data_IF_778289907971
#
_entry.id   IF_778289907971
#
_cell.length_a   1.000
_cell.length_b   1.000
_cell.length_c   1.000
_cell.angle_alpha   90.00
_cell.angle_beta   90.00
_cell.angle_gamma   90.00
#
_symmetry.space_group_name_H-M   'P 1'
#
loop_
_entity.id
_entity.type
_entity.pdbx_description
1 polymer ?
#
# COMPACT_ATOMS: atom_id res chain seq x y z
N UNK A 1 1.14 -5.65 15.13
CA UNK A 1 1.73 -4.34 14.36
C UNK A 1 0.44 -3.31 13.90
N UNK A 2 -0.22 -2.33 14.10
CA UNK A 2 -0.99 -1.60 13.47
C UNK A 2 -0.52 -1.29 12.13
N UNK A 3 -1.58 -1.08 11.34
CA UNK A 3 -1.10 -0.46 9.65
C UNK A 3 -1.87 0.50 9.66
N UNK A 4 -0.98 1.92 9.32
CA UNK A 4 -1.73 3.28 8.92
C UNK A 4 -1.90 2.97 7.32
N UNK A 5 -3.19 3.72 6.53
CA UNK A 5 -3.35 3.23 5.49
C UNK A 5 -3.23 4.87 4.73
N UNK A 6 -2.58 5.56 3.88
CA UNK A 6 -2.95 6.78 3.57
C UNK A 6 -4.02 6.52 2.40
N UNK A 7 -5.30 6.86 2.78
CA UNK A 7 -6.36 6.74 1.54
C UNK A 7 -6.34 7.57 1.21
N UNK A 8 -6.18 9.19 1.40
CA UNK A 8 -6.86 10.75 1.36
C UNK A 8 -6.51 11.28 0.03
N UNK A 9 -5.99 10.46 -1.16
CA UNK A 9 -4.97 11.47 -1.81
C UNK A 9 -6.75 11.41 -3.01
N UNK A 10 -6.36 12.87 -4.19
CA UNK A 10 -7.39 12.81 -5.00
C UNK A 10 -7.80 11.90 -6.09
N UNK A 11 -6.72 11.16 -6.66
CA UNK A 11 -6.36 10.68 -7.09
C UNK A 11 -7.06 11.03 -8.74
N UNK A 12 -6.51 12.23 -9.21
CA UNK A 12 -6.69 12.81 -10.46
C UNK A 12 -5.92 12.11 -11.22
N UNK A 13 -5.24 11.48 -11.60
CA UNK A 13 -4.81 11.00 -12.61
C UNK A 13 -5.54 9.43 -13.59
N UNK A 14 -6.19 8.76 -12.56
CA UNK A 14 -6.91 7.87 -12.83
C UNK A 14 -8.54 8.15 -13.69
N UNK A 15 -8.95 9.72 -13.35
CA UNK A 15 -10.63 10.27 -13.60
C UNK A 15 -10.57 10.22 -15.40
N UNK A 16 -11.08 9.18 -15.12
CA UNK A 16 -11.75 9.55 -17.33
C UNK A 16 -12.42 9.93 -17.51
N UNK A 17 -13.37 10.82 -16.69
CA UNK A 17 -14.36 11.35 -16.75
C UNK A 17 -14.82 12.14 -16.05
N UNK A 18 -16.09 13.02 -15.96
CA UNK A 18 -16.49 14.20 -15.17
C UNK A 18 -17.40 13.12 -14.06
N UNK A 19 -17.50 11.78 -13.76
CA UNK A 19 -18.25 11.18 -13.23
C UNK A 19 -18.01 10.01 -12.03
N UNK A 20 -15.98 9.85 -12.10
CA UNK A 20 -15.83 9.65 -11.08
C UNK A 20 -15.03 9.65 -9.93
N UNK A 21 -16.05 10.08 -9.20
CA UNK A 21 -15.81 10.14 -7.64
C UNK A 21 -15.29 9.37 -6.55
N UNK A 22 -14.99 8.44 -7.37
CA UNK A 22 -14.70 6.77 -6.48
C UNK A 22 -13.10 7.07 -6.21
N UNK A 23 -12.47 6.84 -5.00
CA UNK A 23 -11.10 7.45 -4.77
C UNK A 23 -10.23 5.80 -4.91
N UNK A 24 -8.85 6.17 -5.62
CA UNK A 24 -8.23 5.11 -6.09
C UNK A 24 -8.03 3.67 -5.15
N UNK A 25 -8.00 4.34 -3.77
CA UNK A 25 -7.78 2.90 -2.70
C UNK A 25 -9.50 1.87 -3.16
N UNK A 26 -10.38 2.21 -3.66
CA UNK A 26 -11.81 1.75 -4.19
C UNK A 26 -12.15 1.24 -5.58
N UNK A 27 -10.87 1.55 -6.17
CA UNK A 27 -10.90 0.72 -7.88
C UNK A 27 -10.52 -0.91 -7.32
N UNK A 28 -11.96 -1.10 -8.55
CA UNK A 28 -11.56 -2.70 -8.10
C UNK A 28 -11.07 -3.22 -8.80
N UNK A 29 -10.20 -4.40 -8.56
CA UNK A 29 -9.45 -5.76 -8.89
C UNK A 29 -9.92 -7.13 -8.63
N UNK A 30 -10.49 -7.45 -9.33
CA UNK A 30 -11.83 -8.56 -9.50
C UNK A 30 -12.85 -8.10 -8.53
N UNK A 31 -13.46 -9.01 -7.47
CA UNK A 31 -14.80 -8.75 -6.99
C UNK A 31 -14.22 -7.68 -5.70
N UNK A 32 -12.91 -7.35 -5.59
CA UNK A 32 -13.27 -6.48 -4.15
C UNK A 32 -11.86 -5.31 -4.60
N UNK A 33 -12.06 -4.12 -3.80
CA UNK A 33 -11.65 -2.67 -4.02
C UNK A 33 -9.67 -3.42 -3.69
N UNK A 34 -8.92 -2.61 -4.27
CA UNK A 34 -7.95 -2.39 -4.14
C UNK A 34 -7.05 -2.28 -2.17
N UNK A 35 -8.08 -1.44 -2.36
CA UNK A 35 -7.67 -1.25 -0.35
C UNK A 35 -7.86 -2.64 0.19
N UNK A 36 -9.03 -3.61 -0.14
CA UNK A 36 -9.29 -4.79 0.49
C UNK A 36 -7.90 -5.93 0.30
N UNK A 37 -7.48 -5.58 -0.90
CA UNK A 37 -6.10 -6.46 -1.26
C UNK A 37 -5.40 -6.15 -0.36
N UNK A 38 -4.98 -4.65 -0.14
CA UNK A 38 -3.98 -4.40 0.55
C UNK A 38 -4.13 -4.70 1.98
N UNK A 39 -5.06 -4.55 2.25
CA UNK A 39 -5.68 -4.91 3.59
C UNK A 39 -5.40 -6.62 4.36
N UNK A 40 -5.80 -7.48 3.21
CA UNK A 40 -5.61 -8.84 3.17
C UNK A 40 -4.14 -9.35 3.29
N UNK A 41 -2.85 -8.78 2.65
CA UNK A 41 -2.01 -9.02 2.31
C UNK A 41 -1.37 -8.53 3.97
N UNK A 42 -1.53 -7.51 4.58
CA UNK A 42 -1.11 -7.48 6.14
C UNK A 42 -1.97 -8.37 6.84
N UNK A 43 -3.08 -8.94 6.90
CA UNK A 43 -3.96 -9.69 7.57
C UNK A 43 -3.24 -11.01 7.36
N UNK A 44 -2.76 -11.43 6.20
CA UNK A 44 -2.05 -13.28 6.36
C UNK A 44 -0.49 -12.99 6.85
N UNK A 45 -0.18 -12.28 7.49
CA UNK A 45 0.64 -11.81 8.14
C UNK A 45 0.46 -11.32 9.54
N UNK A 46 -0.69 -11.45 9.77
CA UNK A 46 -1.18 -10.99 11.50
C UNK A 46 -1.24 -9.72 11.66
N UNK A 47 -1.32 -8.75 10.85
CA UNK A 47 -1.54 -7.62 11.00
C UNK A 47 -3.17 -6.98 10.65
N UNK A 48 -3.74 -7.24 11.89
CA UNK A 48 -5.43 -7.26 11.67
C UNK A 48 -5.73 -5.60 12.17
N UNK A 49 -5.37 -4.84 12.64
CA UNK A 49 -5.97 -3.68 13.11
C UNK A 49 -5.26 -2.35 11.97
N UNK A 50 -6.21 -1.73 11.43
CA UNK A 50 -5.93 -0.93 10.45
C UNK A 50 -6.39 0.56 11.04
N UNK A 51 -5.51 1.64 10.42
CA UNK A 51 -5.86 2.72 10.48
C UNK A 51 -5.75 3.73 9.26
N UNK A 52 -7.28 3.83 9.11
CA UNK A 52 -7.74 4.44 7.16
C UNK A 52 -6.90 5.70 7.34
N UNK A 53 -6.50 6.54 6.78
CA UNK A 53 -5.81 7.95 6.96
C UNK A 53 -7.25 8.53 6.17
N UNK A 54 -8.33 9.08 6.29
CA UNK A 54 -9.31 9.51 5.06
C UNK A 54 -9.03 10.80 4.59
N UNK A 55 -9.44 11.03 3.08
CA UNK A 55 -9.71 11.88 2.68
C UNK A 55 -10.71 12.32 1.84
N UNK A 56 -10.19 12.67 0.46
CA UNK A 56 -11.32 13.05 -0.80
C UNK A 56 -12.30 11.38 -0.89
N UNK A 57 -13.31 11.46 -0.81
CA UNK A 57 -14.16 10.22 -1.36
C UNK A 57 -14.11 9.16 0.16
N UNK A 58 -13.96 9.51 1.35
CA UNK A 58 -13.73 8.95 2.45
C UNK A 58 -15.42 8.43 2.43
N UNK A 59 -16.52 8.90 2.01
CA UNK A 59 -17.49 7.84 2.02
C UNK A 59 -17.45 6.50 1.62
N UNK A 60 -17.00 6.81 0.26
CA UNK A 60 -17.30 5.03 -0.32
C UNK A 60 -16.43 3.99 0.61
N UNK A 61 -15.00 4.26 1.02
CA UNK A 61 -14.08 3.54 2.01
C UNK A 61 -15.11 3.15 3.03
N UNK A 62 -15.86 3.94 3.35
CA UNK A 62 -16.70 3.97 5.04
C UNK A 62 -17.82 2.77 4.64
N UNK A 63 -18.90 2.99 3.47
CA UNK A 63 -19.94 2.55 2.80
C UNK A 63 -19.28 1.02 2.50
N UNK A 64 -17.90 0.65 2.00
CA UNK A 64 -17.85 -0.37 1.71
C UNK A 64 -17.96 -1.43 2.72
N UNK A 65 -17.13 -1.04 4.06
CA UNK A 65 -16.71 -1.58 5.47
C UNK A 65 -18.36 -1.58 5.77
N UNK A 66 -18.94 -0.94 6.23
CA UNK A 66 -20.21 -0.33 6.77
C UNK A 66 -20.97 -1.65 6.22
N UNK A 67 -20.90 -2.20 4.77
CA UNK A 67 -21.78 -2.84 4.34
C UNK A 67 -21.31 -3.89 3.62
N UNK A 68 -20.61 -4.36 4.17
CA UNK A 68 -19.43 -5.53 3.83
C UNK A 68 -20.13 -6.66 3.77
N UNK A 69 -20.06 -7.71 2.17
CA UNK A 69 -20.94 -8.70 2.50
C UNK A 69 -19.35 -9.80 2.09
N UNK A 70 -19.28 -10.55 3.14
CA UNK A 70 -18.52 -11.76 3.24
C UNK A 70 -18.70 -12.69 1.93
N UNK A 71 -20.52 -12.92 1.85
CA UNK A 71 -20.62 -14.07 0.79
C UNK A 71 -19.88 -13.59 -0.89
N UNK A 72 -19.29 -12.73 -0.93
CA UNK A 72 -18.91 -12.03 -2.30
C UNK A 72 -18.02 -12.92 -2.38
N UNK A 73 -16.75 -13.33 -1.60
CA UNK A 73 -15.45 -13.74 -1.66
C UNK A 73 -15.49 -14.68 -0.76
N UNK A 74 -16.41 -15.17 -0.07
CA UNK A 74 -16.19 -16.88 0.86
C UNK A 74 -17.30 -17.38 0.01
N UNK A 75 -16.93 -19.15 -0.04
CA UNK A 75 -17.96 -19.77 0.43
C UNK A 75 -19.02 -20.22 1.50
N UNK A 76 -19.99 -20.41 1.21
CA UNK A 76 -21.07 -20.77 2.11
C UNK A 76 -21.83 -21.11 1.88
N UNK A 77 -22.87 -21.99 2.62
CA UNK A 77 -24.08 -23.25 2.63
C UNK A 77 -25.19 -21.99 2.51
N UNK A 78 -26.12 -22.27 1.80
CA UNK A 78 -27.62 -21.33 2.11
C UNK A 78 -28.96 -22.47 2.50
N UNK A 79 -28.90 -22.49 3.57
CA UNK A 79 -30.27 -23.79 4.19
C UNK A 79 -31.49 -22.61 5.39
N UNK A 80 -32.46 -23.16 3.83
CA UNK A 80 -33.90 -22.39 5.00
C UNK A 80 -33.54 -20.96 4.59
N UNK A 81 -33.00 -20.68 4.09
CA UNK A 81 -32.95 -18.55 3.82
C UNK A 81 -31.90 -18.08 4.54
N UNK A 82 -31.13 -19.30 5.66
CA UNK A 82 -30.04 -18.74 6.18
C UNK A 82 -28.53 -18.86 5.49
N UNK A 83 -27.81 -17.88 5.77
CA UNK A 83 -26.54 -18.06 4.91
C UNK A 83 -25.49 -18.84 6.41
N UNK A 84 -24.36 -19.90 5.93
CA UNK A 84 -23.52 -20.18 7.07
C UNK A 84 -22.29 -20.15 5.99
N UNK A 85 -21.37 -19.35 6.56
CA UNK A 85 -19.99 -18.66 5.90
C UNK A 85 -19.18 -20.22 6.16
N UNK A 86 -18.61 -20.74 5.33
CA UNK A 86 -17.71 -21.73 5.14
C UNK A 86 -15.66 -21.03 5.79
N UNK A 87 -15.71 -19.85 5.36
CA UNK A 87 -14.60 -18.83 5.83
C UNK A 87 -15.05 -17.41 5.97
N UNK A 88 -14.07 -16.84 6.20
CA UNK A 88 -14.11 -15.40 6.83
C UNK A 88 -13.24 -14.71 6.15
N UNK A 89 -13.42 -13.34 5.92
CA UNK A 89 -12.05 -12.91 5.77
C UNK A 89 -11.73 -11.33 6.22
N UNK A 90 -12.17 -10.83 7.04
CA UNK A 90 -12.38 -9.47 7.76
C UNK A 90 -12.88 -9.73 9.03
N UNK A 91 -13.52 -10.83 9.34
CA UNK A 91 -14.12 -10.57 10.65
C UNK A 91 -13.30 -10.21 11.92
N UNK A 92 -12.11 -10.65 11.95
CA UNK A 92 -11.12 -10.45 12.28
C UNK A 92 -10.36 -8.80 12.74
N UNK A 93 -10.43 -8.58 11.61
CA UNK A 93 -10.22 -7.02 11.89
C UNK A 93 -10.66 -5.83 12.31
N UNK A 94 -9.85 -4.78 12.91
CA UNK A 94 -9.92 -3.83 13.79
C UNK A 94 -9.41 -2.87 13.12
N UNK A 95 -11.02 -1.80 12.21
CA UNK A 95 -10.46 -1.21 11.62
C UNK A 95 -10.89 0.90 11.88
N UNK A 96 -9.98 1.28 12.38
CA UNK A 96 -9.93 3.05 12.76
C UNK A 96 -10.22 3.90 10.96
N UNK A 97 -11.52 4.49 11.15
CA UNK A 97 -11.82 5.37 10.36
C UNK A 97 -11.51 6.89 10.64
N UNK A 98 -10.13 7.26 10.33
CA UNK A 98 -9.94 8.82 11.06
C UNK A 98 -9.88 9.42 9.81
N UNK A 99 -10.94 10.70 9.81
CA UNK A 99 -10.53 11.83 9.13
C UNK A 99 -9.34 12.95 9.08
N UNK A 100 -8.43 12.85 8.20
CA UNK A 100 -7.42 13.60 8.09
C UNK A 100 -7.23 14.60 7.14
N UNK A 101 -8.29 14.93 6.59
CA UNK A 101 -8.00 16.42 5.82
C UNK A 101 -7.80 15.90 4.46
N UNK A 102 -8.59 16.54 3.17
CA UNK A 102 -8.63 16.47 1.92
C UNK A 102 -7.13 16.28 1.49
N UNK A 103 -6.49 17.80 1.71
CA UNK A 103 -5.40 18.23 1.25
C UNK A 103 -4.33 18.25 1.91
N UNK A 104 -4.35 17.30 3.26
CA UNK A 104 -3.57 17.22 4.16
C UNK A 104 -2.05 16.20 3.36
N UNK A 105 -0.65 16.62 3.19
CA UNK A 105 0.29 15.89 2.74
C UNK A 105 0.35 14.34 3.78
N UNK A 106 0.99 13.12 3.19
CA UNK A 106 1.03 12.04 3.60
C UNK A 106 1.29 12.35 5.16
N UNK A 107 3.25 12.94 5.70
CA UNK A 107 3.41 13.49 6.43
C UNK A 107 2.11 13.62 7.81
N UNK A 108 1.36 14.98 7.40
CA UNK A 108 0.27 15.25 8.22
C UNK A 108 -0.44 14.40 8.60
N UNK A 109 -0.74 13.49 7.34
CA UNK A 109 -2.16 12.46 7.90
C UNK A 109 -1.36 11.61 8.72
N UNK A 110 -0.29 11.03 9.07
CA UNK A 110 0.05 10.68 9.48
C UNK A 110 0.48 10.79 11.05
N UNK A 111 0.75 12.56 11.47
CA UNK A 111 0.95 13.14 12.43
C UNK A 111 -0.86 13.15 13.22
N UNK A 112 -1.59 13.60 12.40
CA UNK A 112 -3.11 13.58 12.90
C UNK A 112 -3.42 11.98 13.21
N UNK A 113 -3.31 10.73 13.26
CA UNK A 113 -3.38 9.55 13.44
C UNK A 113 -2.14 9.14 14.61
N UNK A 114 -1.41 9.88 15.19
CA UNK A 114 -0.37 9.68 16.13
C UNK A 114 -0.66 8.91 17.51
N UNK A 115 -2.01 9.71 17.84
CA UNK A 115 -2.67 9.33 19.12
C UNK A 115 -3.50 8.02 19.10
N UNK A 116 -3.82 7.04 17.59
CA UNK A 116 -4.22 5.71 18.03
C UNK A 116 -2.78 4.97 17.76
N UNK A 117 -1.97 5.28 18.03
CA UNK A 117 -0.46 4.85 17.87
C UNK A 117 0.09 4.45 19.00
N UNK A 118 -0.34 5.17 20.04
CA UNK A 118 -0.10 5.49 21.63
C UNK A 118 0.28 4.27 21.82
N UNK A 119 1.06 3.85 22.44
CA UNK A 119 2.28 2.77 22.87
C UNK A 119 2.77 1.74 22.09
N UNK A 120 3.04 1.62 20.97
CA UNK A 120 2.94 1.00 20.08
C UNK A 120 4.63 1.88 19.34
N UNK A 121 5.82 0.67 19.51
CA UNK A 121 7.04 0.84 19.62
C UNK A 121 7.32 1.05 18.00
N UNK A 122 6.42 0.21 17.61
CA UNK A 122 7.05 -0.12 16.26
C UNK A 122 4.93 -0.07 15.03
N UNK A 123 5.01 0.86 14.06
CA UNK A 123 3.46 0.25 13.25
C UNK A 123 4.51 0.18 11.93
N UNK A 124 3.08 -0.10 11.11
CA UNK A 124 3.38 -0.63 9.38
C UNK A 124 2.75 0.94 8.76
N UNK A 125 3.03 1.60 7.57
CA UNK A 125 2.44 2.08 6.47
C UNK A 125 2.21 2.36 5.60
N UNK A 126 1.52 2.39 4.63
CA UNK A 126 1.20 2.07 2.99
C UNK A 126 0.78 3.17 2.55
N UNK A 127 0.42 3.35 1.36
CA UNK A 127 -0.36 4.30 0.31
C UNK A 127 -1.73 3.62 -0.16
N UNK A 128 -1.55 2.45 -0.12
CA UNK A 128 -3.44 2.06 -0.11
C UNK A 128 -3.50 1.76 -1.80
N UNK A 129 -2.25 2.14 -2.78
CA UNK A 129 -2.88 2.46 -3.60
C UNK A 129 -1.85 1.40 -4.74
N UNK A 130 -1.40 0.30 -3.84
CA UNK A 130 0.03 -0.81 -4.34
C UNK A 130 -0.19 -1.98 -4.01
N UNK A 131 0.30 -3.00 -4.98
CA UNK A 131 -0.14 -4.86 -4.59
C UNK A 131 1.46 -4.88 -4.64
N UNK A 132 1.56 -5.55 -4.08
CA UNK A 132 3.36 -6.13 -3.94
C UNK A 132 3.17 -7.90 -3.42
N UNK A 133 4.30 -8.86 -3.56
CA UNK A 133 4.41 -10.25 -3.17
C UNK A 133 5.15 -10.12 -1.97
N UNK A 134 5.59 -8.83 -1.51
CA UNK A 134 6.88 -8.60 -0.57
C UNK A 134 6.84 -9.40 0.29
N UNK A 135 7.87 -9.82 0.95
CA UNK A 135 8.07 -10.93 2.40
C UNK A 135 7.79 -9.49 3.44
N UNK A 136 7.31 -9.32 4.03
CA UNK A 136 6.76 -8.45 5.03
C UNK A 136 7.57 -8.69 6.17
N UNK A 137 7.28 -10.07 6.81
CA UNK A 137 8.18 -10.58 7.67
C UNK A 137 9.85 -10.14 8.05
N UNK A 138 10.73 -10.21 6.46
CA UNK A 138 11.83 -9.97 6.17
C UNK A 138 12.36 -8.38 6.60
N UNK A 139 11.37 -7.91 6.00
CA UNK A 139 11.21 -6.18 6.04
C UNK A 139 11.30 -5.81 7.53
N UNK A 140 10.48 -6.41 8.47
CA UNK A 140 10.17 -6.35 9.79
C UNK A 140 11.60 -6.59 10.66
N UNK A 141 11.90 -7.60 10.39
CA UNK A 141 13.09 -8.43 11.06
C UNK A 141 14.11 -7.67 11.01
N UNK A 142 14.58 -7.30 9.44
CA UNK A 142 15.65 -6.33 9.50
C UNK A 142 15.86 -5.37 9.72
N UNK A 143 14.41 -4.54 9.82
CA UNK A 143 14.47 -3.53 10.36
C UNK A 143 14.66 -3.44 12.09
N UNK A 144 14.27 -4.48 13.05
CA UNK A 144 13.78 -4.46 14.39
C UNK A 144 15.46 -4.84 14.60
N UNK A 145 16.32 -5.56 13.82
CA UNK A 145 17.63 -5.58 13.89
C UNK A 145 18.74 -4.27 13.91
N UNK A 146 18.17 -3.39 13.90
CA UNK A 146 18.98 -2.15 13.46
C UNK A 146 18.33 -1.21 14.24
N UNK A 147 19.18 0.10 14.54
CA UNK A 147 19.16 1.33 15.25
C UNK A 147 18.53 2.26 14.25
N UNK A 148 17.65 2.32 13.73
CA UNK A 148 17.12 2.88 12.69
C UNK A 148 15.42 3.77 12.99
N UNK A 149 15.03 4.37 12.50
CA UNK A 149 13.83 5.15 13.04
C UNK A 149 12.91 4.70 11.57
N UNK A 150 13.14 4.42 10.57
CA UNK A 150 12.07 3.94 9.76
C UNK A 150 13.25 3.27 8.36
N UNK A 151 12.34 2.41 7.91
CA UNK A 151 12.61 1.46 6.68
C UNK A 151 11.33 1.42 5.39
N UNK A 152 12.07 1.59 4.89
CA UNK A 152 11.18 1.55 3.63
C UNK A 152 10.94 0.85 2.40
N UNK A 153 10.56 -0.21 1.84
CA UNK A 153 10.77 -0.77 0.91
C UNK A 153 10.77 -0.33 -0.56
N UNK A 154 12.34 -0.94 -1.29
CA UNK A 154 12.11 -0.20 -2.82
C UNK A 154 12.50 -1.08 -3.92
N UNK A 155 12.04 -0.44 -4.37
CA UNK A 155 11.34 -1.36 -5.79
C UNK A 155 12.44 -0.76 -7.42
N UNK A 156 12.87 -1.18 -8.52
CA UNK A 156 13.50 -0.79 -9.52
C UNK A 156 12.46 -0.20 -10.36
N UNK A 157 12.96 0.74 -10.97
CA UNK A 157 11.92 1.96 -11.69
C UNK A 157 11.68 1.00 -12.69
N UNK A 158 9.92 1.23 -12.67
CA UNK A 158 9.13 0.48 -13.84
C UNK A 158 8.88 1.49 -15.24
N UNK A 159 9.37 2.47 -15.51
CA UNK A 159 9.08 3.48 -16.33
C UNK A 159 9.21 3.04 -17.53
N UNK A 160 8.72 2.73 -18.60
CA UNK A 160 9.58 2.64 -19.88
C UNK A 160 10.01 3.61 -20.97
N UNK A 161 10.73 4.71 -20.02
CA UNK A 161 11.35 6.09 -20.82
C UNK A 161 12.98 5.06 -20.65
N UNK A 162 13.36 5.76 -21.63
CA UNK A 162 15.04 6.01 -21.61
C UNK A 162 16.14 7.24 -21.45
N UNK A 163 16.86 6.97 -20.36
CA UNK A 163 18.15 8.30 -20.55
C UNK A 163 19.09 8.66 -21.53
N UNK A 164 18.90 9.62 -21.47
CA UNK A 164 20.12 9.65 -22.60
C UNK A 164 21.06 10.27 -22.27
N UNK A 165 22.34 10.46 -22.63
CA UNK A 165 23.07 10.90 -22.06
C UNK A 165 23.61 11.83 -23.37
N UNK A 166 24.03 13.22 -22.68
CA UNK A 166 24.28 14.05 -23.57
C UNK A 166 25.48 14.90 -23.69
N UNK A 167 26.16 14.82 -24.88
CA UNK A 167 27.52 15.58 -24.66
C UNK A 167 27.60 17.12 -24.91
N UNK A 168 28.43 17.65 -24.92
CA UNK A 168 28.58 19.31 -24.88
C UNK A 168 28.16 20.01 -25.90
N UNK A 169 28.38 18.92 -27.07
CA UNK A 169 28.02 19.37 -28.11
C UNK A 169 27.03 19.27 -28.41
N UNK A 170 26.40 18.63 -27.96
CA UNK A 170 24.46 18.30 -28.21
C UNK A 170 24.56 16.42 -28.84
N UNK A 171 25.70 15.62 -28.94
CA UNK A 171 25.80 14.72 -29.85
C UNK A 171 25.07 13.28 -28.26
N UNK A 172 24.60 13.04 -28.63
CA UNK A 172 24.16 11.24 -28.18
C UNK A 172 25.13 10.36 -27.77
N UNK A 173 25.64 10.25 -26.55
CA UNK A 173 26.58 9.33 -25.83
C UNK A 173 26.13 7.73 -25.50
N UNK A 174 24.55 7.86 -25.12
CA UNK A 174 24.37 6.84 -24.48
C UNK A 174 22.88 6.46 -24.92
N UNK A 175 22.09 5.38 -24.79
CA UNK A 175 20.95 5.38 -24.18
C UNK A 175 20.93 4.37 -23.46
N UNK A 176 19.89 4.57 -22.12
CA UNK A 176 20.03 3.37 -21.21
C UNK A 176 18.50 3.19 -20.75
N UNK A 177 17.82 2.26 -20.68
CA UNK A 177 16.67 2.18 -20.41
C UNK A 177 16.50 2.56 -18.84
N UNK A 178 15.45 3.06 -18.34
CA UNK A 178 15.49 3.91 -16.88
C UNK A 178 15.52 2.31 -15.92
N UNK A 179 14.91 1.34 -16.63
CA UNK A 179 14.55 0.50 -15.46
C UNK A 179 16.16 -0.53 -14.87
N UNK A 180 17.38 -0.22 -16.33
CA UNK A 180 18.40 -0.67 -16.05
C UNK A 180 19.31 0.31 -15.29
N UNK A 181 18.83 1.83 -14.79
CA UNK A 181 20.00 2.60 -13.73
C UNK A 181 19.96 1.97 -12.60
N UNK A 182 20.86 2.20 -12.10
CA UNK A 182 21.53 1.66 -10.35
C UNK A 182 20.34 2.36 -9.93
N UNK A 183 18.90 2.94 -10.37
CA UNK A 183 18.18 3.48 -8.70
C UNK A 183 17.19 2.47 -8.47
N UNK A 184 16.94 3.41 -7.60
CA UNK A 184 15.79 2.79 -6.74
C UNK A 184 14.44 3.84 -6.66
N UNK A 185 12.81 3.02 -6.71
CA UNK A 185 11.74 3.81 -6.69
C UNK A 185 11.29 3.47 -4.93
N UNK A 186 10.55 4.45 -4.22
CA UNK A 186 10.12 3.75 -3.15
C UNK A 186 8.52 3.32 -3.53
N UNK A 187 8.52 2.45 -2.52
CA UNK A 187 7.97 1.12 -3.26
C UNK A 187 6.30 1.30 -2.11
N UNK A 188 6.26 2.31 -1.32
CA UNK A 188 5.39 2.91 -0.83
C UNK A 188 4.85 1.90 0.41
N UNK A 189 5.84 1.09 1.35
CA UNK A 189 5.64 -0.14 2.18
C UNK A 189 6.54 0.70 3.06
N UNK A 190 6.06 0.90 4.44
CA UNK A 190 7.49 1.15 5.60
C UNK A 190 6.77 0.23 7.10
N UNK A 191 8.01 0.32 7.48
CA UNK A 191 8.04 -0.28 9.22
C UNK A 191 8.60 1.31 9.56
N UNK A 192 8.00 1.64 10.49
CA UNK A 192 8.13 3.71 11.37
C UNK A 192 8.50 2.89 12.92
N UNK A 193 9.32 3.70 13.62
CA UNK A 193 9.12 3.59 14.78
C UNK A 193 8.59 5.36 15.25
N UNK A 194 8.37 5.44 16.52
CA UNK A 194 7.50 6.65 17.07
C UNK A 194 8.63 7.88 16.48
N UNK A 195 9.57 7.78 16.49
CA UNK A 195 10.49 8.86 16.43
C UNK A 195 10.37 9.33 14.80
N UNK A 196 9.52 8.88 13.94
CA UNK A 196 9.55 9.20 12.34
C UNK A 196 8.75 10.75 13.00
N UNK A 197 7.94 10.97 13.94
CA UNK A 197 7.34 11.89 13.96
C UNK A 197 8.17 13.06 14.79
N UNK A 198 8.88 13.28 15.20
CA UNK A 198 10.06 14.60 15.55
C UNK A 198 10.57 14.48 14.28
N UNK A 199 10.53 14.33 12.87
CA UNK A 199 11.54 14.73 11.83
C UNK A 199 10.22 14.93 10.78
N UNK A 200 9.20 14.96 11.20
CA UNK A 200 7.96 15.24 10.12
C UNK A 200 7.48 16.67 10.33
N UNK A 201 7.87 18.11 9.91
CA UNK A 201 7.12 19.18 10.04
C UNK A 201 5.55 19.11 10.15
N UNK A 202 4.93 20.34 10.89
CA UNK A 202 3.41 20.86 10.83
C UNK A 202 3.27 20.99 9.21
N UNK A 203 2.54 20.52 8.80
CA UNK A 203 1.42 20.19 7.43
C UNK A 203 3.28 19.44 6.56
N UNK A 204 3.91 18.67 6.93
CA UNK A 204 4.83 17.88 6.31
C UNK A 204 4.66 16.93 5.53
N UNK A 205 5.57 16.27 4.97
CA UNK A 205 5.52 15.24 4.06
C UNK A 205 6.20 13.97 4.61
N UNK A 206 5.91 12.52 4.29
CA UNK A 206 6.64 11.73 5.63
C UNK A 206 8.38 11.10 4.56
N UNK A 207 7.71 11.59 3.21
CA UNK A 207 9.48 11.38 2.41
C UNK A 207 10.31 12.09 2.18
N UNK A 208 9.70 13.02 1.58
CA UNK A 208 10.47 14.40 1.83
C UNK A 208 10.91 14.88 2.66
N UNK A 209 10.35 15.07 3.75
CA UNK A 209 11.22 15.19 4.93
C UNK A 209 10.86 14.71 6.30
N UNK A 210 10.47 13.46 6.52
CA UNK A 210 10.47 12.37 7.45
C UNK A 210 11.48 11.63 7.22
N UNK A 211 11.76 10.74 6.30
CA UNK A 211 12.74 10.06 5.81
C UNK A 211 13.69 10.71 4.90
N UNK A 212 13.80 11.41 4.46
CA UNK A 212 14.98 12.41 4.16
C UNK A 212 15.60 12.61 5.62
N UNK A 213 15.39 13.15 6.35
CA UNK A 213 15.80 13.54 7.59
C UNK A 213 16.56 12.26 8.27
N UNK A 214 16.01 11.28 8.31
CA UNK A 214 16.17 10.45 8.83
C UNK A 214 17.46 9.18 8.10
N UNK A 215 17.34 9.48 6.73
CA UNK A 215 18.61 9.33 5.74
C UNK A 215 19.60 10.17 6.23
N UNK A 216 19.71 11.70 6.17
CA UNK A 216 20.81 12.02 6.46
C UNK A 216 21.74 11.61 7.87
N UNK A 217 21.11 11.18 8.63
CA UNK A 217 21.58 10.62 10.24
C UNK A 217 21.63 8.96 10.11
N UNK A 218 22.04 8.50 8.60
CA UNK A 218 21.74 6.96 8.85
C UNK A 218 20.85 5.86 9.63
N UNK A 219 19.75 6.69 9.44
CA UNK A 219 18.95 6.08 10.39
C UNK A 219 17.41 5.42 9.57
N UNK A 220 17.93 5.84 8.56
CA UNK A 220 16.46 4.76 7.35
C UNK A 220 17.13 3.53 6.66
N UNK A 221 17.07 2.86 6.86
CA UNK A 221 16.55 1.08 5.86
C UNK A 221 16.02 0.70 4.94
N UNK A 222 16.69 0.45 3.95
CA UNK A 222 16.23 0.06 2.47
C UNK A 222 15.69 -1.08 2.31
N UNK A 223 14.02 -1.76 2.26
CA UNK A 223 13.82 -3.31 2.07
C UNK A 223 14.21 -3.51 0.37
N UNK A 224 15.21 -3.91 -0.43
CA UNK A 224 14.68 -3.81 -1.71
C UNK A 224 14.25 -5.34 -2.04
N UNK A 225 13.39 -5.04 -2.99
CA UNK A 225 12.35 -5.81 -3.66
C UNK A 225 12.33 -6.06 -5.02
N UNK A 226 12.65 -7.50 -5.83
CA UNK A 226 12.91 -7.48 -6.80
C UNK A 226 11.40 -8.02 -7.58
N UNK A 227 10.38 -8.71 -6.54
CA UNK A 227 9.19 -9.77 -6.65
C UNK A 227 8.39 -8.57 -7.59
N UNK A 228 7.07 -9.10 -7.76
CA UNK A 228 5.95 -8.29 -7.81
C UNK A 228 5.76 -7.17 -7.17
N UNK A 229 5.64 -5.87 -7.68
CA UNK A 229 5.07 -4.62 -7.36
C UNK A 229 4.43 -4.20 -8.25
N UNK A 230 3.49 -3.69 -7.97
CA UNK A 230 2.14 -2.85 -9.38
C UNK A 230 1.76 -1.53 -8.55
N UNK A 231 1.42 -0.28 -9.01
CA UNK A 231 0.88 0.53 -8.30
C UNK A 231 -0.37 0.80 -9.18
N UNK A 232 -0.96 1.55 -8.53
CA UNK A 232 -2.35 2.10 -9.81
C UNK A 232 -2.64 3.29 -9.82
N UNK A 233 -1.67 3.94 -10.59
CA UNK A 233 -1.84 5.05 -10.40
C UNK A 233 -2.89 5.93 -12.17
N UNK A 234 -2.76 4.72 -12.95
CA UNK A 234 -2.79 4.82 -14.17
C UNK A 234 -4.75 3.61 -14.61
N UNK A 235 -5.02 4.23 -15.63
CA UNK A 235 -6.49 3.15 -15.82
C UNK A 235 -6.09 2.05 -16.32
N UNK A 236 -4.75 2.27 -17.44
CA UNK A 236 -3.68 0.78 -17.94
C UNK A 236 -3.19 -0.05 -16.88
N UNK A 237 -2.94 0.89 -15.63
CA UNK A 237 -2.44 -0.53 -14.60
C UNK A 237 -3.35 -1.18 -13.96
N UNK A 238 -4.42 -0.34 -13.40
CA UNK A 238 -5.89 -0.68 -13.57
C UNK A 238 -6.37 -2.19 -14.36
N UNK A 239 -6.90 -1.41 -15.22
CA UNK A 239 -7.35 -2.56 -16.45
C UNK A 239 -6.04 -4.06 -16.61
N UNK A 240 -4.68 -3.93 -16.27
CA UNK A 240 -4.05 -4.85 -16.27
C UNK A 240 -3.60 -5.55 -15.24
N UNK A 241 -4.14 -5.10 -13.97
CA UNK A 241 -4.44 -5.88 -12.76
C UNK A 241 -5.93 -6.84 -12.82
N UNK A 242 -6.90 -5.87 -13.18
CA UNK A 242 -7.74 -6.98 -13.17
C UNK A 242 -7.97 -8.02 -14.46
N UNK A 243 -7.15 -8.04 -15.61
CA UNK A 243 -7.08 -8.99 -16.02
C UNK A 243 -6.20 -10.04 -15.47
N UNK A 244 -4.99 -9.84 -14.74
CA UNK A 244 -4.01 -10.88 -14.34
C UNK A 244 -4.88 -11.53 -13.49
N UNK A 245 -5.62 -10.46 -12.53
CA UNK A 245 -7.15 -11.34 -11.93
C UNK A 245 -7.95 -12.43 -12.13
N UNK A 246 -8.43 -12.05 -13.59
CA UNK A 246 -9.48 -12.64 -14.21
C UNK A 246 -8.76 -14.21 -15.10
N UNK A 247 -7.38 -13.97 -15.50
CA UNK A 247 -6.25 -15.04 -15.56
C UNK A 247 -6.16 -16.10 -14.44
N UNK A 248 -6.56 -15.70 -13.40
CA UNK A 248 -5.67 -16.44 -12.25
C UNK A 248 -3.97 -15.98 -11.97
N UNK A 249 -3.90 -15.18 -12.89
CA UNK A 249 -2.44 -14.90 -12.42
C UNK A 249 -2.48 -13.13 -10.87
N UNK A 250 -2.02 -14.04 -9.81
CA UNK A 250 -2.25 -13.01 -8.40
C UNK A 250 -1.44 -13.33 -7.91
N UNK A 251 -0.40 -12.55 -8.18
CA UNK A 251 1.20 -13.07 -7.87
C UNK A 251 1.19 -11.76 -6.22
N UNK A 252 0.03 -10.96 -6.10
CA UNK A 252 0.24 -10.17 -4.55
C UNK A 252 -0.90 -11.42 -3.41
N UNK A 253 -1.52 -11.95 -4.38
CA UNK A 253 -2.52 -12.65 -3.61
C UNK A 253 -1.52 -13.69 -2.58
N UNK A 254 -0.64 -13.71 -1.93
CA UNK A 254 -0.02 -14.46 -1.33
C UNK A 254 -0.53 -15.05 0.05
N UNK A 255 -1.88 -14.77 0.26
CA UNK A 255 -2.61 -15.33 0.95
C UNK A 255 -3.16 -16.90 0.45
N UNK A 256 -3.04 -16.59 -0.79
CA UNK A 256 -3.77 -17.95 -1.94
C UNK A 256 -2.76 -19.33 -1.85
N UNK A 257 -1.46 -18.81 -1.96
CA UNK A 257 -0.84 -19.65 -1.34
C UNK A 257 0.21 -20.49 -0.50
N UNK A 258 -0.44 -20.23 0.55
CA UNK A 258 -0.52 -20.73 2.17
C UNK A 258 -1.07 -21.84 2.03
N UNK A 259 -2.98 -22.10 1.02
CA UNK A 259 -3.24 -22.68 0.82
C UNK A 259 -3.19 -24.05 0.06
N UNK A 260 -2.28 -24.38 -0.39
CA UNK A 260 -1.67 -25.13 -1.35
C UNK A 260 -1.20 -26.89 -0.93
N UNK A 261 -0.87 -26.00 0.37
CA UNK A 261 0.31 -26.97 0.77
C UNK A 261 -0.86 -27.92 2.65
N UNK A 262 -2.32 -27.50 2.03
CA UNK A 262 -2.83 -27.84 3.44
C UNK A 262 -4.01 -29.27 3.26
N UNK A 263 -3.90 -29.41 1.42
CA UNK A 263 -4.96 -30.56 1.63
C UNK A 263 -4.01 -31.57 0.30
N UNK A 264 -3.22 -31.90 1.56
CA UNK A 264 -3.07 -33.49 1.24
C UNK A 264 -3.33 -34.41 2.26
#
# INVERSE_FOLDING_TARGET
>A
MKVVLFCGGYGMRMRSGACDDVPKPMAMVGPRPLIWHVMRYYAHFGHTEFILCLGYGAHHIKDFFLNYEETTSNDFVLRGGRTELLSTDISDWTITFAQTGIESPIGERLRRVRHHLDGDEMFLANYADVLTDAPLPEMIDRFAARDAGASMMVVPPQSSFHCVELGEDGLVGGITAVGELPLWENGGYFVLRQEVFDHIPENGDLVADGCAQLAKQGRLVAHQHRGFWKPTDTVKERAALDAAYAQGDRPWAVWERAGVGARA
#
